data_IF_703454162287
#
_entry.id   IF_703454162287
#
_cell.length_a   1.000
_cell.length_b   1.000
_cell.length_c   1.000
_cell.angle_alpha   90.00
_cell.angle_beta   90.00
_cell.angle_gamma   90.00
#
_symmetry.space_group_name_H-M   'P 1'
#
loop_
_entity.id
_entity.type
_entity.pdbx_description
1 polymer ?
#
# COMPACT_ATOMS: atom_id res chain seq x y z
N UNK A 1 -26.83 11.71 -2.75
CA UNK A 1 -25.44 10.60 -2.54
C UNK A 1 -24.12 11.08 -2.14
N UNK A 2 -23.27 10.91 -1.08
CA UNK A 2 -22.45 11.04 -0.62
C UNK A 2 -21.22 10.03 -1.41
N UNK A 3 -20.31 10.47 -2.21
CA UNK A 3 -19.14 9.36 -3.00
C UNK A 3 -17.88 9.72 -2.55
N UNK A 4 -17.28 9.12 -2.24
CA UNK A 4 -15.74 8.76 -2.34
C UNK A 4 -14.70 7.86 -2.93
N UNK A 5 -13.95 7.94 -3.68
CA UNK A 5 -13.16 6.90 -4.55
C UNK A 5 -11.73 6.87 -3.04
N UNK A 6 -11.11 5.39 -2.94
CA UNK A 6 -10.27 5.08 -2.32
C UNK A 6 -9.40 4.08 -3.39
N UNK A 7 -7.97 5.11 -3.49
CA UNK A 7 -6.84 4.40 -4.11
C UNK A 7 -6.05 3.63 -3.25
N UNK A 8 -6.07 2.04 -3.27
CA UNK A 8 -5.54 1.30 -2.20
C UNK A 8 -4.32 1.24 -2.44
N UNK A 9 -2.81 1.75 -1.87
CA UNK A 9 -1.76 0.83 -2.15
C UNK A 9 -0.84 1.09 -3.44
N UNK A 10 -1.17 1.89 -4.20
CA UNK A 10 -0.84 2.42 -5.56
C UNK A 10 0.71 2.84 -5.29
N UNK A 11 1.72 2.01 -4.78
CA UNK A 11 2.79 1.96 -4.47
C UNK A 11 4.01 1.57 -5.09
N UNK A 12 4.83 1.97 -5.23
CA UNK A 12 6.37 1.45 -6.29
C UNK A 12 6.84 0.00 -5.66
N UNK A 13 6.10 -0.46 -4.48
CA UNK A 13 6.51 -2.03 -4.03
C UNK A 13 5.71 -3.19 -4.38
N UNK A 14 4.45 -2.53 -4.86
CA UNK A 14 3.57 -3.40 -5.45
C UNK A 14 3.44 -3.04 -6.91
N UNK A 15 4.32 -2.13 -7.77
CA UNK A 15 4.42 -2.66 -9.46
C UNK A 15 5.59 -3.23 -9.55
N UNK A 16 6.06 -3.72 -10.86
CA UNK A 16 6.66 -4.47 -11.53
C UNK A 16 8.07 -3.68 -11.19
N UNK A 17 8.88 -3.97 -10.89
CA UNK A 17 10.09 -4.18 -10.39
C UNK A 17 10.38 -3.55 -8.67
N UNK A 18 9.33 -3.63 -7.81
CA UNK A 18 8.89 -3.08 -6.39
C UNK A 18 9.69 -4.74 -5.95
N UNK A 19 9.53 -4.57 -4.32
CA UNK A 19 9.78 -5.69 -3.53
C UNK A 19 8.92 -6.62 -2.98
N UNK A 20 7.37 -6.32 -3.48
CA UNK A 20 6.35 -6.92 -3.43
C UNK A 20 5.31 -6.93 -4.95
N UNK A 21 6.22 -6.95 -5.72
CA UNK A 21 5.34 -6.66 -7.06
C UNK A 21 4.06 -7.30 -7.38
N UNK A 22 3.36 -7.12 -7.69
CA UNK A 22 1.65 -7.42 -8.18
C UNK A 22 2.22 -7.49 -9.77
N UNK A 23 2.22 -8.72 -10.49
CA UNK A 23 2.07 -8.46 -12.18
C UNK A 23 1.58 -7.62 -12.62
N UNK A 24 1.72 -7.08 -13.21
CA UNK A 24 1.02 -5.78 -14.39
C UNK A 24 -0.23 -4.74 -13.11
N UNK A 25 0.48 -4.57 -11.26
CA UNK A 25 -0.07 -3.87 -10.59
C UNK A 25 0.05 -2.09 -10.94
N UNK A 26 1.49 -1.82 -11.92
CA UNK A 26 1.21 -0.56 -12.72
C UNK A 26 0.16 -0.39 -13.19
N UNK A 27 -0.53 -1.33 -14.33
CA UNK A 27 -1.73 -0.92 -15.07
C UNK A 27 -2.73 -0.78 -14.64
N UNK A 28 -2.90 -0.67 -13.20
CA UNK A 28 -4.14 -0.07 -12.43
C UNK A 28 -4.01 1.51 -12.31
N UNK A 29 -2.92 2.15 -12.48
CA UNK A 29 -2.75 3.24 -12.11
C UNK A 29 -3.33 4.47 -13.40
N UNK A 30 -3.31 4.01 -14.16
CA UNK A 30 -4.05 4.28 -15.37
C UNK A 30 -5.64 4.98 -14.98
N UNK A 31 -5.82 3.72 -14.90
CA UNK A 31 -7.33 3.48 -14.27
C UNK A 31 -7.97 4.32 -13.21
N UNK A 32 -6.76 4.18 -12.16
CA UNK A 32 -7.05 5.46 -11.10
C UNK A 32 -6.70 6.70 -11.12
N UNK A 33 -5.80 6.96 -12.00
CA UNK A 33 -5.82 8.67 -12.14
C UNK A 33 -7.35 8.80 -13.36
N UNK A 34 -7.99 8.03 -14.07
CA UNK A 34 -9.14 8.18 -14.68
C UNK A 34 -10.34 8.71 -13.80
N UNK A 35 -10.38 7.89 -12.61
CA UNK A 35 -11.36 8.18 -11.84
C UNK A 35 -11.16 9.07 -10.53
N UNK A 36 -9.93 9.35 -10.85
CA UNK A 36 -9.50 10.22 -9.78
C UNK A 36 -9.82 11.60 -9.84
N UNK A 37 -9.78 11.99 -11.59
CA UNK A 37 -10.01 12.91 -12.20
C UNK A 37 -11.56 13.09 -12.11
N UNK A 38 -12.30 11.85 -12.99
CA UNK A 38 -14.22 12.12 -12.55
C UNK A 38 -14.57 12.61 -11.24
N UNK A 39 -13.48 12.31 -10.29
CA UNK A 39 -14.19 12.49 -8.37
C UNK A 39 -13.91 13.88 -8.27
N UNK A 40 -12.95 14.38 -8.78
CA UNK A 40 -12.30 15.81 -8.66
C UNK A 40 -13.32 16.72 -9.11
N UNK A 41 -13.56 16.39 -10.54
CA UNK A 41 -14.35 17.54 -11.42
C UNK A 41 -15.81 17.41 -10.12
N UNK A 42 -16.43 16.36 -10.02
CA UNK A 42 -17.18 16.33 -9.20
C UNK A 42 -17.45 16.56 -7.64
N UNK A 43 -16.38 17.12 -7.55
CA UNK A 43 -15.90 17.64 -5.80
C UNK A 43 -16.03 16.61 -5.20
N UNK A 44 -15.92 15.16 -5.41
CA UNK A 44 -16.09 14.51 -4.62
C UNK A 44 -14.28 14.03 -4.35
N UNK A 45 -14.27 13.11 -2.71
CA UNK A 45 -13.29 12.88 -1.66
C UNK A 45 -12.29 12.21 -3.07
N UNK A 46 -11.02 11.79 -2.87
CA UNK A 46 -10.25 11.15 -3.31
C UNK A 46 -9.14 10.95 -2.12
N UNK A 47 -9.18 9.79 -1.83
CA UNK A 47 -8.63 9.39 -0.71
C UNK A 47 -7.08 8.39 -1.18
N UNK A 48 -6.29 8.26 -0.50
CA UNK A 48 -5.06 7.17 -1.02
C UNK A 48 -4.96 6.79 0.41
N UNK A 49 -4.90 5.17 -0.04
CA UNK A 49 -3.99 3.95 1.43
C UNK A 49 -2.69 4.01 0.87
N UNK A 50 -1.99 4.21 1.91
CA UNK A 50 -0.46 3.58 1.87
C UNK A 50 -0.49 2.76 2.69
N UNK A 51 0.84 1.72 2.73
CA UNK A 51 1.20 0.45 3.72
C UNK A 51 2.54 1.97 3.99
N UNK A 52 2.77 1.57 5.26
CA UNK A 52 3.80 2.23 5.89
C UNK A 52 4.67 1.63 6.80
N UNK A 53 5.62 0.64 6.57
CA UNK A 53 5.74 -0.27 7.69
C UNK A 53 7.64 0.19 8.36
N UNK A 54 7.90 0.32 9.60
CA UNK A 54 8.34 0.35 9.80
C UNK A 54 9.66 -0.73 9.53
N UNK A 55 11.10 -0.51 9.36
CA UNK A 55 11.88 -1.60 8.62
C UNK A 55 12.13 -2.84 9.76
N UNK A 56 11.88 -2.44 11.44
CA UNK A 56 11.30 -4.22 11.82
C UNK A 56 9.85 -4.32 12.14
N UNK A 57 9.18 -3.99 11.18
CA UNK A 57 7.92 -4.46 11.15
C UNK A 57 7.74 -6.35 11.31
N UNK A 58 6.63 -6.82 11.33
CA UNK A 58 6.59 -7.52 12.73
C UNK A 58 5.99 -8.67 11.24
N UNK A 59 5.50 -8.71 10.09
CA UNK A 59 4.83 -9.42 8.96
C UNK A 59 5.96 -9.36 8.05
N UNK A 60 7.36 -8.52 8.36
CA UNK A 60 8.60 -9.13 7.50
C UNK A 60 9.26 -10.68 7.77
N UNK A 61 9.25 -11.19 6.67
CA UNK A 61 9.89 -12.66 6.88
C UNK A 61 11.73 -12.13 7.28
N UNK A 62 12.05 -11.39 6.69
CA UNK A 62 13.70 -11.16 7.56
C UNK A 62 13.72 -11.16 8.87
N UNK A 63 12.67 -10.07 9.78
CA UNK A 63 12.46 -9.85 10.92
C UNK A 63 11.87 -11.20 11.39
N UNK A 64 11.02 -12.08 11.17
CA UNK A 64 10.61 -13.03 11.92
C UNK A 64 11.91 -14.54 11.47
N UNK A 65 12.35 -14.67 10.80
CA UNK A 65 13.10 -15.09 10.35
C UNK A 65 12.69 -16.70 9.38
N UNK A 66 11.93 -16.29 8.84
CA UNK A 66 10.87 -17.01 8.17
C UNK A 66 11.46 -17.02 6.56
N UNK A 67 10.90 -18.09 6.01
CA UNK A 67 10.26 -18.27 4.16
C UNK A 67 9.35 -16.88 4.14
N UNK A 68 10.00 -16.10 3.22
CA UNK A 68 8.61 -15.30 2.60
C UNK A 68 7.32 -16.02 1.50
N UNK A 69 6.22 -15.76 1.79
CA UNK A 69 5.18 -16.02 1.33
C UNK A 69 4.30 -17.13 2.23
N UNK A 70 4.85 -17.76 3.47
CA UNK A 70 4.41 -18.35 4.03
C UNK A 70 3.93 -18.48 5.71
N UNK A 71 2.92 -19.09 5.82
CA UNK A 71 2.00 -18.81 7.13
C UNK A 71 2.63 -19.37 8.29
N UNK A 72 2.59 -18.14 9.47
CA UNK A 72 2.56 -18.30 10.91
C UNK A 72 1.85 -17.53 11.93
N UNK A 73 2.45 -16.70 13.10
CA UNK A 73 1.54 -16.34 13.67
C UNK A 73 2.35 -15.07 14.11
N UNK A 74 1.59 -14.04 14.21
CA UNK A 74 2.03 -12.82 14.93
C UNK A 74 1.29 -11.93 15.68
N UNK A 75 1.72 -12.33 17.30
CA UNK A 75 0.78 -11.40 18.02
C UNK A 75 -0.40 -12.41 18.21
N UNK A 76 -0.04 -13.73 18.60
CA UNK A 76 -1.86 -14.77 18.60
C UNK A 76 -2.74 -14.62 17.42
N UNK A 77 -2.24 -13.89 16.16
CA UNK A 77 -3.10 -13.98 15.14
C UNK A 77 -2.27 -14.53 13.45
N UNK A 78 -3.27 -14.93 12.77
CA UNK A 78 -2.21 -15.66 11.62
C UNK A 78 -1.90 -14.37 10.77
N UNK A 79 -0.41 -15.04 10.36
CA UNK A 79 0.33 -13.97 9.63
C UNK A 79 0.98 -14.69 8.76
N UNK A 80 0.90 -13.75 6.98
CA UNK A 80 2.00 -14.40 5.97
C UNK A 80 3.04 -13.28 6.40
N UNK A 81 3.91 -13.98 6.38
CA UNK A 81 5.24 -13.44 6.00
C UNK A 81 5.49 -12.97 4.64
N UNK A 82 6.04 -11.83 4.49
CA UNK A 82 6.18 -10.76 3.41
C UNK A 82 7.85 -10.31 2.99
N UNK A 83 7.97 -10.29 2.06
CA UNK A 83 9.42 -9.83 1.88
C UNK A 83 9.48 -8.00 2.44
N UNK A 84 10.37 -7.53 2.79
CA UNK A 84 10.33 -6.44 3.48
C UNK A 84 9.98 -5.60 1.88
N UNK A 85 8.76 -4.36 2.12
CA UNK A 85 8.02 -3.84 1.60
C UNK A 85 7.79 -2.75 2.24
N UNK A 86 7.32 -1.78 1.10
CA UNK A 86 6.76 -0.36 1.76
C UNK A 86 7.43 0.27 3.13
N UNK A 87 8.27 0.38 3.19
CA UNK A 87 9.18 0.46 4.56
C UNK A 87 9.07 2.03 4.61
N UNK A 88 8.70 2.82 5.78
CA UNK A 88 8.42 3.89 6.00
C UNK A 88 10.24 4.92 5.55
N UNK A 89 9.18 6.11 5.00
CA UNK A 89 10.49 7.09 4.77
C UNK A 89 11.34 6.11 2.93
N UNK A 90 11.05 4.77 2.23
CA UNK A 90 11.83 4.56 1.28
C UNK A 90 11.55 4.92 -0.07
N UNK A 91 12.12 4.88 -0.73
CA UNK A 91 11.13 4.76 -2.46
C UNK A 91 10.06 3.52 -2.96
N UNK A 92 10.43 2.27 -1.83
CA UNK A 92 9.52 1.58 -2.35
C UNK A 92 7.80 2.02 -1.65
N UNK A 93 7.78 2.63 -0.69
CA UNK A 93 6.63 2.79 0.18
C UNK A 93 6.22 4.40 -0.56
N UNK A 94 6.65 4.74 -1.71
CA UNK A 94 6.35 6.21 -2.55
C UNK A 94 5.09 5.47 -2.97
N UNK A 95 4.00 6.20 -3.25
CA UNK A 95 3.18 6.35 -4.46
C UNK A 95 3.44 6.22 -5.64
N UNK A 96 3.28 5.38 -6.45
CA UNK A 96 3.94 5.19 -7.59
C UNK A 96 4.05 6.40 -9.00
N UNK A 97 5.09 7.24 -9.13
CA UNK A 97 5.47 8.30 -9.93
C UNK A 97 4.47 8.60 -11.22
N UNK A 98 3.67 7.91 -11.37
CA UNK A 98 2.71 7.85 -12.60
C UNK A 98 1.55 8.41 -12.31
N UNK A 99 1.13 7.76 -10.80
CA UNK A 99 0.06 8.42 -10.40
C UNK A 99 -0.45 9.89 -10.09
N UNK A 100 -1.09 10.58 -10.82
CA UNK A 100 -1.57 11.94 -10.24
C UNK A 100 -2.28 12.88 -9.43
N UNK A 101 -0.57 12.60 -8.39
CA UNK A 101 -1.56 12.91 -7.36
C UNK A 101 -2.52 14.56 -6.67
N UNK A 102 -2.21 15.16 -7.80
CA UNK A 102 -3.03 16.58 -7.65
C UNK A 102 -4.34 16.39 -7.52
N UNK A 103 -4.83 15.31 -7.75
CA UNK A 103 -6.09 14.82 -7.51
C UNK A 103 -6.70 14.59 -5.98
N UNK A 104 -5.22 13.93 -5.22
CA UNK A 104 -5.45 13.78 -4.07
C UNK A 104 -6.26 14.26 -3.29
N UNK A 105 -6.92 14.33 -2.04
CA UNK A 105 -7.89 14.77 -0.98
C UNK A 105 -7.12 14.41 0.40
N UNK A 106 -6.76 13.42 0.64
CA UNK A 106 -6.47 13.06 1.84
C UNK A 106 -5.46 11.93 1.84
N UNK A 107 -3.94 11.57 2.32
CA UNK A 107 -3.76 10.25 2.23
C UNK A 107 -3.59 9.81 3.60
N UNK A 108 -3.50 8.12 3.88
CA UNK A 108 -4.13 7.96 5.55
C UNK A 108 -3.02 6.74 4.78
N UNK A 109 -2.18 6.52 6.07
CA UNK A 109 -0.83 5.39 6.59
C UNK A 109 -1.88 4.49 7.38
N UNK A 110 -1.13 2.88 7.06
CA UNK A 110 -1.70 1.73 7.56
C UNK A 110 -0.19 0.83 7.88
N UNK A 111 -0.16 0.04 8.69
CA UNK A 111 1.22 -0.89 9.14
C UNK A 111 1.96 0.06 9.61
N UNK A 112 1.97 0.79 10.43
CA UNK A 112 2.85 1.45 11.32
C UNK A 112 3.15 0.85 12.28
N UNK A 113 2.24 -0.30 13.16
CA UNK A 113 2.64 -0.70 14.29
C UNK A 113 3.42 -2.21 14.36
N UNK A 114 5.17 -1.70 14.45
CA UNK A 114 5.18 -3.35 14.28
C UNK A 114 4.88 -4.66 14.93
N UNK A 115 4.17 -4.98 15.67
CA UNK A 115 3.27 -6.57 15.88
C UNK A 115 1.99 -6.28 15.62
N UNK A 116 1.68 -5.42 14.35
CA UNK A 116 0.27 -5.51 14.22
C UNK A 116 0.07 -5.29 12.75
N UNK A 117 -0.34 -6.37 12.09
CA UNK A 117 -0.83 -5.89 10.31
C UNK A 117 -1.91 -5.20 9.70
N UNK A 118 -2.00 -4.82 9.02
CA UNK A 118 -3.30 -3.94 8.44
C UNK A 118 -3.43 -3.90 7.13
N UNK A 119 -4.08 -4.97 6.83
CA UNK A 119 -4.42 -5.25 5.16
C UNK A 119 -5.59 -3.79 4.77
N UNK A 120 -6.33 -3.94 6.05
CA UNK A 120 -7.35 -2.83 5.96
C UNK A 120 -6.89 -1.24 5.75
N UNK A 121 -7.70 -0.46 5.35
CA UNK A 121 -7.23 1.21 5.92
C UNK A 121 -8.32 1.62 6.64
#
# INVERSE_FOLDING_TARGET
MHQALILIDLQNDFCPGGALAVEGGDRTITVANRYAAAFYQLQRPVVATLDWHPANHGSFASVAGQPAGTLGELDGLPQIWWPDHCVQHSTGAELHPALDRRYLTTRIYKGEQPLTDSYSA
#
